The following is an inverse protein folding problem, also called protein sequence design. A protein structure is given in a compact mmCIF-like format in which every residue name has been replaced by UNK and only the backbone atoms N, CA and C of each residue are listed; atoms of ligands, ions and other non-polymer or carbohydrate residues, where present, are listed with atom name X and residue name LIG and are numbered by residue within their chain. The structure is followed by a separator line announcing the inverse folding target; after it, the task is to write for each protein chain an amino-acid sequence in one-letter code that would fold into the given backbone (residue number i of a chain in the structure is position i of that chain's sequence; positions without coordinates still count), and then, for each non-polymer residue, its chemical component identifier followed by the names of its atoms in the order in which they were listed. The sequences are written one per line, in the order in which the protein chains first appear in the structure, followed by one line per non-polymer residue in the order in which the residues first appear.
data_IF_339332274615
#
_entry.id   IF_339332274615
#
_cell.length_a   1.000
_cell.length_b   1.000
_cell.length_c   1.000
_cell.angle_alpha   90.00
_cell.angle_beta   90.00
_cell.angle_gamma   90.00
#
_symmetry.space_group_name_H-M   'P 1'
#
loop_
_entity.id
_entity.type
_entity.pdbx_description
1 polymer ?
#
# COMPACT_ATOMS: atom_id res chain seq x y z
N UNK A 1 3.08 -9.61 32.26
CA UNK A 1 2.82 -9.00 31.31
C UNK A 1 4.36 -8.44 30.86
N UNK A 2 4.99 -8.64 29.68
CA UNK A 2 5.88 -8.15 29.15
C UNK A 2 5.83 -6.67 28.96
N UNK A 3 5.75 -5.58 28.84
CA UNK A 3 5.25 -4.45 28.74
C UNK A 3 5.61 -4.49 26.88
N UNK A 4 4.32 -4.10 26.31
CA UNK A 4 4.26 -4.08 25.07
C UNK A 4 5.38 -2.51 24.75
N UNK A 5 6.38 -3.12 23.44
CA UNK A 5 7.58 -2.12 23.67
C UNK A 5 6.38 -0.86 22.64
N UNK A 6 6.55 0.29 23.70
CA UNK A 6 6.16 1.60 22.85
C UNK A 6 6.73 2.23 21.86
N UNK A 7 5.62 1.45 20.59
CA UNK A 7 5.79 2.23 19.37
C UNK A 7 6.67 3.76 19.27
N UNK A 8 7.69 3.90 19.14
CA UNK A 8 8.07 5.59 18.53
C UNK A 8 7.00 6.16 17.75
N UNK A 9 7.00 7.38 17.63
CA UNK A 9 6.12 7.84 17.27
C UNK A 9 6.24 7.88 15.39
N UNK A 10 7.75 7.68 15.11
CA UNK A 10 8.40 7.30 13.67
C UNK A 10 7.79 5.82 13.60
N UNK A 11 7.57 4.82 14.43
CA UNK A 11 7.10 3.56 13.87
C UNK A 11 5.48 3.53 13.46
N UNK A 12 5.20 4.52 14.49
CA UNK A 12 3.55 4.55 14.34
C UNK A 12 2.88 5.03 13.24
N UNK A 13 4.09 6.32 12.72
CA UNK A 13 4.03 6.92 10.98
C UNK A 13 4.09 5.92 10.36
N UNK A 14 5.77 5.16 9.97
CA UNK A 14 6.02 3.99 9.17
C UNK A 14 4.40 3.45 9.16
N UNK A 15 4.34 2.31 10.30
CA UNK A 15 3.18 1.72 10.15
C UNK A 15 1.85 1.75 9.34
N UNK A 16 1.37 2.91 9.95
CA UNK A 16 0.34 4.08 9.24
C UNK A 16 0.73 4.13 7.93
N UNK A 17 1.88 4.65 7.08
CA UNK A 17 1.86 4.85 5.80
C UNK A 17 1.95 3.55 5.07
N UNK A 18 2.78 2.54 5.90
CA UNK A 18 2.84 1.21 5.26
C UNK A 18 0.97 0.46 4.86
N UNK A 19 0.23 0.56 6.04
CA UNK A 19 -1.07 0.02 5.88
C UNK A 19 -1.94 0.94 4.59
N UNK A 20 -1.45 2.30 4.69
CA UNK A 20 -2.87 3.22 3.57
C UNK A 20 -1.63 2.79 2.35
N UNK A 21 -0.45 2.20 2.03
CA UNK A 21 -0.25 2.16 0.98
C UNK A 21 -0.47 0.72 0.78
N UNK A 22 -0.89 -0.34 1.37
CA UNK A 22 -1.31 -1.59 1.39
C UNK A 22 -2.93 -1.77 1.17
N UNK A 23 -3.49 -0.75 1.45
CA UNK A 23 -5.29 -0.63 1.09
C UNK A 23 -5.20 -0.12 -0.23
N UNK A 24 -4.43 0.64 -0.38
CA UNK A 24 -4.40 1.88 -1.86
C UNK A 24 -3.95 0.60 -3.32
N UNK A 25 -3.19 -0.32 -2.88
CA UNK A 25 -3.01 -1.27 -3.49
C UNK A 25 -4.27 -2.58 -3.67
N UNK A 26 -4.57 -2.92 -2.20
CA UNK A 26 -5.62 -3.90 -2.51
C UNK A 26 -6.56 -2.52 -2.89
N UNK A 27 -6.97 -1.70 -3.05
CA UNK A 27 -8.36 -0.99 -3.57
C UNK A 27 -7.86 -0.72 -4.76
N UNK A 28 -7.14 -0.39 -5.74
CA UNK A 28 -6.18 -0.53 -6.50
C UNK A 28 -6.24 -1.84 -7.58
N UNK A 29 -6.60 -2.29 -7.04
CA UNK A 29 -6.55 -4.29 -7.26
C UNK A 29 -8.25 -4.29 -7.63
N UNK A 30 -8.97 -4.16 -6.23
CA UNK A 30 -10.60 -4.79 -6.29
C UNK A 30 -11.52 -4.04 -7.52
N UNK A 31 -10.65 -2.33 -7.43
CA UNK A 31 -11.72 -1.10 -8.12
C UNK A 31 -11.03 -1.00 -9.88
N UNK A 32 -9.48 -1.14 -9.63
CA UNK A 32 -9.06 -1.42 -11.31
C UNK A 32 -9.78 -2.90 -12.19
N UNK A 33 -8.85 -3.81 -11.38
CA UNK A 33 -8.96 -5.06 -11.51
C UNK A 33 -10.47 -5.20 -11.92
N UNK A 34 -11.52 -5.28 -10.54
CA UNK A 34 -12.80 -5.94 -10.62
C UNK A 34 -13.97 -4.51 -11.71
N UNK A 35 -13.70 -3.76 -11.96
CA UNK A 35 -14.29 -2.43 -12.89
C UNK A 35 -14.01 -3.03 -14.10
N UNK A 36 -12.59 -3.09 -14.42
CA UNK A 36 -12.00 -3.46 -15.44
C UNK A 36 -12.80 -4.64 -16.20
N UNK A 37 -13.03 -5.70 -15.14
CA UNK A 37 -13.82 -6.97 -15.73
C UNK A 37 -15.38 -6.49 -15.91
N UNK A 38 -15.92 -5.90 -15.30
CA UNK A 38 -17.22 -5.54 -15.47
C UNK A 38 -17.31 -4.64 -16.98
N UNK A 39 -16.81 -3.78 -17.24
CA UNK A 39 -16.81 -3.22 -18.06
C UNK A 39 -16.17 -4.14 -19.55
N UNK A 40 -15.45 -4.99 -19.44
CA UNK A 40 -15.11 -6.04 -20.72
C UNK A 40 -16.18 -6.82 -20.39
N UNK A 41 -17.27 -7.16 -19.50
CA UNK A 41 -18.09 -8.37 -20.24
C UNK A 41 -19.15 -7.19 -20.61
N UNK A 42 -19.54 -5.64 -20.12
CA UNK A 42 -20.12 -4.90 -21.13
C UNK A 42 -19.98 -4.36 -22.18
N UNK A 43 -18.54 -5.06 -22.92
CA UNK A 43 -17.71 -4.51 -23.77
C UNK A 43 -17.76 -3.25 -24.07
N UNK A 44 -17.49 -2.02 -23.28
CA UNK A 44 -16.93 -1.02 -22.91
C UNK A 44 -15.91 -0.71 -23.04
N UNK A 45 -14.59 -0.92 -23.82
CA UNK A 45 -13.66 -0.70 -24.44
C UNK A 45 -12.67 0.85 -23.33
N UNK A 46 -13.48 1.39 -23.62
CA UNK A 46 -13.28 2.89 -22.85
C UNK A 46 -13.02 2.64 -21.36
N UNK A 47 -14.23 2.14 -20.87
CA UNK A 47 -14.22 1.91 -19.36
C UNK A 47 -13.38 0.99 -18.72
N UNK A 48 -13.07 -0.55 -19.46
CA UNK A 48 -12.24 -1.20 -19.07
C UNK A 48 -10.84 0.29 -19.03
N UNK A 49 -9.94 0.42 -19.97
CA UNK A 49 -8.90 0.91 -19.86
C UNK A 49 -9.00 2.35 -19.35
N UNK A 50 -9.86 2.96 -18.94
CA UNK A 50 -9.95 4.04 -17.80
C UNK A 50 -9.89 2.88 -16.27
N UNK A 51 -10.31 2.74 -15.92
CA UNK A 51 -10.44 1.31 -14.38
C UNK A 51 -9.48 0.70 -14.58
N UNK A 52 -8.74 -0.05 -15.48
CA UNK A 52 -7.55 -0.61 -15.62
C UNK A 52 -6.09 0.88 -15.20
N UNK A 53 -6.21 2.09 -15.93
CA UNK A 53 -4.91 3.15 -15.68
C UNK A 53 -5.19 3.61 -14.30
N UNK A 54 -6.46 3.79 -13.77
CA UNK A 54 -6.65 4.67 -12.38
C UNK A 54 -6.63 3.42 -11.53
N UNK A 55 -6.44 2.04 -11.38
CA UNK A 55 -6.10 0.93 -10.83
C UNK A 55 -4.36 0.68 -10.48
N UNK A 56 -4.36 0.80 -11.68
CA UNK A 56 -2.47 0.72 -12.04
C UNK A 56 -1.64 2.25 -10.94
N UNK A 57 -2.63 3.04 -11.20
CA UNK A 57 -1.83 4.35 -10.65
C UNK A 57 -2.35 4.58 -9.09
N UNK A 58 -2.94 3.64 -8.53
CA UNK A 58 -3.35 3.81 -7.23
C UNK A 58 -2.78 2.24 -6.58
N UNK A 59 -2.08 1.65 -7.63
CA UNK A 59 -0.82 0.69 -7.02
C UNK A 59 0.11 0.95 -7.12
N UNK A 60 0.53 2.09 -7.89
CA UNK A 60 1.89 2.77 -7.83
C UNK A 60 2.27 3.66 -6.78
N UNK A 61 1.06 4.40 -6.58
CA UNK A 61 1.20 5.33 -5.23
C UNK A 61 1.14 4.42 -3.97
N UNK A 62 0.47 3.09 -3.64
CA UNK A 62 0.07 2.37 -2.93
C UNK A 62 1.72 1.67 -2.37
N UNK A 63 2.15 1.45 -3.20
CA UNK A 63 3.59 0.83 -3.11
C UNK A 63 4.91 2.07 -3.11
N UNK A 64 4.79 2.91 -3.11
CA UNK A 64 5.55 4.04 -3.08
C UNK A 64 5.24 4.45 -1.67
N UNK A 65 4.07 4.45 -0.92
CA UNK A 65 3.39 5.00 0.45
C UNK A 65 4.28 3.34 1.20
N UNK A 66 4.15 2.56 0.79
CA UNK A 66 4.78 0.85 1.49
C UNK A 66 6.58 1.10 1.52
N UNK A 67 6.97 2.04 0.36
CA UNK A 67 8.66 1.64 0.67
C UNK A 67 8.72 3.03 1.54
N UNK A 68 7.87 4.29 1.63
CA UNK A 68 8.50 5.09 2.36
C UNK A 68 7.84 4.68 4.10
N UNK A 69 6.67 3.85 4.46
CA UNK A 69 6.30 3.62 5.47
C UNK A 69 7.76 2.53 6.13
N UNK A 70 8.39 1.59 5.06
CA UNK A 70 9.24 0.61 5.18
C UNK A 70 11.00 1.30 5.50
N UNK A 71 10.62 2.41 4.91
CA UNK A 71 11.92 3.16 5.26
C UNK A 71 11.96 3.81 6.75
N UNK A 72 10.94 4.18 6.97
CA UNK A 72 10.44 4.74 8.58
C UNK A 72 10.62 3.75 9.37
N UNK A 73 10.03 2.40 9.27
CA UNK A 73 10.25 1.66 9.94
C UNK A 73 11.68 0.81 10.60
N UNK A 74 12.77 0.81 9.29
CA UNK A 74 13.86 -0.04 9.11
C UNK A 74 14.72 1.12 9.18
N UNK A 75 14.54 2.96 9.68
CA UNK A 75 15.54 3.56 10.11
C UNK A 75 15.71 3.64 11.85
N UNK A 76 14.87 2.51 12.35
CA UNK A 76 14.92 2.84 13.72
C UNK A 76 14.84 0.79 14.00
N UNK A 77 16.02 0.01 13.35
CA UNK A 77 16.47 -1.07 13.59
C UNK A 77 17.99 -0.63 14.41
N UNK A 78 17.95 -0.57 15.51
CA UNK A 78 19.40 -0.25 15.52
C UNK A 78 19.95 -1.76 15.94
N UNK A 79 20.23 -2.66 15.03
CA UNK A 79 21.00 -4.00 14.88
C UNK A 79 22.35 -3.19 15.09
N UNK A 80 22.55 -2.64 16.32
CA UNK A 80 24.02 -2.96 16.92
C UNK A 80 23.94 -3.75 18.25
N UNK A 81 23.73 -5.00 18.35
CA UNK A 81 24.18 -5.85 18.62
C UNK A 81 23.98 -7.50 18.75
N UNK A 82 24.95 -8.16 18.56
CA UNK A 82 25.11 -9.44 18.74
C UNK A 82 25.87 -10.25 17.54
N UNK A 83 27.04 -10.10 17.54
CA UNK A 83 28.22 -10.67 17.03
C UNK A 83 28.45 -11.10 15.28
#
# INVERSE_FOLDING_TARGET
MTPTPDLSDAQKKGQKLFMTGAGLVMGGLIMGGGLAMVFYFLSIRMGAMVSILFGVAAILVGIWLQMRGAKLLSSKSPFKGGQ
#
